data_IF_307837912472
#
_entry.id   IF_307837912472
#
_cell.length_a   1.000
_cell.length_b   1.000
_cell.length_c   1.000
_cell.angle_alpha   90.00
_cell.angle_beta   90.00
_cell.angle_gamma   90.00
#
_symmetry.space_group_name_H-M   'P 1'
#
loop_
_entity.id
_entity.type
_entity.pdbx_description
1 polymer ?
#
# COMPACT_ATOMS: atom_id res chain seq x y z
N UNK A 1 3.62 3.20 24.96
CA UNK A 1 4.26 2.68 23.85
C UNK A 1 1.93 2.67 23.43
N UNK A 2 1.83 2.88 22.57
CA UNK A 2 0.47 2.29 22.69
C UNK A 2 0.53 1.87 20.73
N UNK A 3 0.05 0.63 20.78
CA UNK A 3 -0.03 -0.32 19.55
C UNK A 3 -1.44 -0.60 19.01
N UNK A 4 -2.01 0.05 18.21
CA UNK A 4 -3.54 -0.78 17.74
C UNK A 4 -3.19 -1.01 16.37
N UNK A 5 -3.79 -2.60 16.19
CA UNK A 5 -3.39 -3.40 15.26
C UNK A 5 -5.28 -2.99 14.38
N UNK A 6 -5.69 -2.64 13.38
CA UNK A 6 -7.13 -3.43 12.79
C UNK A 6 -7.10 -3.84 12.01
N UNK A 7 -8.19 -4.89 12.06
CA UNK A 7 -8.37 -5.99 10.83
C UNK A 7 -9.56 -5.33 9.84
N UNK A 8 -8.95 -4.25 8.84
CA UNK A 8 -9.88 -3.78 8.21
C UNK A 8 -9.12 -4.13 6.69
N UNK A 9 -10.13 -4.10 5.31
CA UNK A 9 -9.72 -3.56 4.25
C UNK A 9 -8.45 -2.28 4.19
N UNK A 10 -7.63 -2.21 3.34
CA UNK A 10 -6.61 -0.92 3.09
C UNK A 10 -7.49 0.17 3.08
N UNK A 11 -7.87 -0.06 2.21
CA UNK A 11 -8.76 1.69 1.67
C UNK A 11 -9.66 2.12 2.90
N UNK A 12 -10.44 1.52 3.40
CA UNK A 12 -11.32 1.56 4.71
C UNK A 12 -10.34 1.80 5.58
N UNK A 13 -9.34 1.36 6.42
CA UNK A 13 -8.19 1.69 7.36
C UNK A 13 -7.66 3.12 7.46
N UNK A 14 -7.06 3.64 6.05
CA UNK A 14 -6.74 5.24 5.79
C UNK A 14 -7.63 5.76 5.78
N UNK A 15 -8.89 5.38 5.12
CA UNK A 15 -10.16 6.74 5.39
C UNK A 15 -10.32 7.23 6.96
N UNK A 16 -10.25 5.96 7.44
CA UNK A 16 -10.10 6.65 9.33
C UNK A 16 -9.13 7.38 9.87
N UNK A 17 -8.30 7.31 9.35
CA UNK A 17 -7.07 8.15 9.55
C UNK A 17 -6.78 9.22 9.21
N UNK A 18 -6.82 10.62 9.85
CA UNK A 18 -6.80 11.98 9.64
C UNK A 18 -5.59 11.96 8.63
N UNK A 19 -5.67 12.78 7.92
CA UNK A 19 -4.96 13.65 7.24
C UNK A 19 -3.64 14.20 7.91
N UNK A 20 -2.50 14.23 7.48
CA UNK A 20 -1.59 15.30 8.05
C UNK A 20 -1.35 14.70 10.04
N UNK A 21 -1.45 13.89 9.69
CA UNK A 21 -0.96 12.66 11.46
C UNK A 21 -0.18 11.92 11.01
N UNK A 22 0.98 10.74 10.19
CA UNK A 22 1.50 10.32 10.33
C UNK A 22 2.74 10.60 9.67
N UNK A 23 4.00 10.66 10.63
CA UNK A 23 5.27 10.51 10.09
C UNK A 23 6.03 10.15 9.17
N UNK A 24 5.61 8.57 9.09
CA UNK A 24 6.71 7.86 8.16
C UNK A 24 5.24 6.44 8.01
N UNK A 25 5.12 5.88 6.57
CA UNK A 25 4.85 5.02 6.21
C UNK A 25 6.42 3.87 5.76
N UNK A 26 5.70 2.29 6.57
CA UNK A 26 6.21 1.70 6.08
C UNK A 26 5.15 0.14 5.15
N UNK A 27 5.44 -0.43 4.20
CA UNK A 27 4.31 -1.13 3.97
C UNK A 27 5.01 -2.39 2.89
N UNK A 28 4.51 -3.56 3.38
CA UNK A 28 4.64 -4.91 2.32
C UNK A 28 3.76 -5.10 2.08
N UNK A 29 3.38 -5.00 0.91
CA UNK A 29 2.26 -5.03 0.05
C UNK A 29 1.98 -6.28 -0.68
N UNK A 30 1.21 -6.87 -1.07
CA UNK A 30 1.68 -7.88 -1.72
C UNK A 30 2.10 -7.66 -3.22
N UNK A 31 2.76 -8.93 -4.09
CA UNK A 31 3.84 -8.26 -4.81
C UNK A 31 3.24 -8.73 -6.44
N UNK A 32 2.13 -9.32 -6.75
CA UNK A 32 2.04 -9.87 -7.61
C UNK A 32 2.57 -10.82 -8.82
N UNK A 33 3.26 -11.82 -7.68
CA UNK A 33 4.37 -13.04 -8.25
C UNK A 33 3.34 -14.61 -8.77
N UNK A 34 2.05 -14.31 -8.46
CA UNK A 34 1.41 -15.06 -8.58
C UNK A 34 1.30 -16.53 -7.48
N UNK A 35 1.62 -15.89 -6.23
CA UNK A 35 2.16 -16.96 -5.01
C UNK A 35 1.24 -17.59 -4.70
N UNK A 36 0.47 -18.79 -4.31
CA UNK A 36 -0.42 -19.07 -3.47
C UNK A 36 -0.31 -19.01 -2.08
N UNK A 37 -1.49 -18.56 -1.38
CA UNK A 37 -1.34 -18.68 0.30
C UNK A 37 -2.55 -19.55 0.37
N UNK A 38 -2.81 -20.29 1.46
CA UNK A 38 -4.26 -21.19 2.17
C UNK A 38 -4.98 -20.88 1.34
N UNK A 39 -5.65 -19.48 1.65
CA UNK A 39 -7.48 -18.75 1.10
C UNK A 39 -7.11 -17.95 -0.28
N UNK A 40 -6.03 -17.23 -0.22
CA UNK A 40 -5.71 -16.47 -1.45
C UNK A 40 -4.69 -16.72 -2.62
N UNK A 41 -4.51 -15.97 -3.65
CA UNK A 41 -3.59 -16.28 -4.33
C UNK A 41 -3.14 -14.83 -4.70
N UNK A 42 -1.59 -14.59 -4.53
CA UNK A 42 -0.75 -13.32 -4.92
C UNK A 42 -0.81 -12.98 -6.72
N UNK A 43 -2.08 -12.98 -7.27
CA UNK A 43 -2.20 -13.07 -8.60
C UNK A 43 -3.46 -11.99 -9.08
N UNK A 44 -3.08 -11.22 -10.04
CA UNK A 44 -4.29 -10.13 -10.18
C UNK A 44 -3.49 -9.46 -12.29
N UNK A 45 -4.03 -9.69 -12.94
CA UNK A 45 -3.60 -9.06 -14.26
C UNK A 45 -3.65 -7.73 -13.54
N UNK A 46 -1.99 -7.22 -14.46
CA UNK A 46 -0.77 -6.02 -14.51
C UNK A 46 -1.88 -4.93 -13.88
N UNK A 47 -2.61 -4.36 -14.90
CA UNK A 47 -3.22 -3.19 -15.10
C UNK A 47 -4.06 -3.41 -13.64
N UNK A 48 -4.57 -4.28 -13.17
CA UNK A 48 -5.43 -4.42 -11.80
C UNK A 48 -4.79 -4.13 -10.86
N UNK A 49 -3.98 -5.09 -10.60
CA UNK A 49 -2.59 -4.84 -9.50
C UNK A 49 -2.20 -3.09 -9.40
N UNK A 50 -1.86 -2.41 -10.42
CA UNK A 50 -1.45 -1.44 -10.78
C UNK A 50 -2.10 0.00 -10.32
N UNK A 51 -3.86 -0.41 -10.70
CA UNK A 51 -4.80 0.42 -10.54
C UNK A 51 -4.82 0.34 -8.88
N UNK A 52 -5.05 -0.83 -8.50
CA UNK A 52 -4.79 -1.69 -6.65
C UNK A 52 -3.70 -0.12 -6.13
N UNK A 53 -2.87 -0.51 -6.01
CA UNK A 53 -1.60 0.56 -5.90
C UNK A 53 -1.82 1.62 -6.15
N UNK A 54 -2.40 2.37 -6.77
CA UNK A 54 -2.89 3.84 -7.05
C UNK A 54 -3.40 4.08 -5.92
N UNK A 55 -4.67 3.43 -6.25
CA UNK A 55 -5.48 3.60 -5.20
C UNK A 55 -5.04 3.92 -3.95
N UNK A 56 -4.27 2.42 -3.12
CA UNK A 56 -3.79 3.18 -1.72
C UNK A 56 -2.83 4.16 -1.37
N UNK A 57 -2.22 4.40 -2.40
CA UNK A 57 -1.06 5.27 -2.16
C UNK A 57 -1.56 6.50 -2.73
N UNK A 58 -2.63 7.33 -3.23
CA UNK A 58 -3.25 8.34 -3.05
C UNK A 58 -3.51 8.55 -1.54
N UNK A 59 -4.54 7.40 -1.21
CA UNK A 59 -5.51 7.73 0.40
C UNK A 59 -3.90 7.55 1.21
N UNK A 60 -2.90 6.81 1.19
CA UNK A 60 -2.00 6.64 2.15
C UNK A 60 -1.15 8.39 2.13
N UNK A 61 -0.86 9.32 1.02
CA UNK A 61 0.16 10.01 0.76
C UNK A 61 -0.80 11.16 1.87
N UNK A 62 -2.25 11.21 1.65
CA UNK A 62 -3.09 12.49 2.29
C UNK A 62 -2.67 11.94 3.71
N UNK A 63 -2.09 11.20 4.11
CA UNK A 63 -2.18 10.95 5.97
C UNK A 63 -0.38 11.96 6.03
N UNK A 64 0.02 11.52 5.22
CA UNK A 64 1.64 12.01 6.09
C UNK A 64 1.66 13.64 6.10
N UNK A 65 2.43 13.80 7.14
CA UNK A 65 2.71 15.39 6.99
C UNK A 65 4.04 15.82 6.08
N UNK A 66 4.85 14.85 6.04
CA UNK A 66 5.99 14.80 4.93
C UNK A 66 5.86 13.56 4.04
N UNK A 67 6.94 13.56 2.70
CA UNK A 67 6.98 12.94 2.10
C UNK A 67 8.17 11.59 2.85
N UNK A 68 7.83 10.90 3.59
CA UNK A 68 8.48 9.43 4.00
C UNK A 68 8.10 8.53 4.27
N UNK A 69 8.06 7.68 3.12
CA UNK A 69 7.35 6.23 2.59
C UNK A 69 8.82 5.07 2.34
N UNK A 70 8.22 3.97 2.77
CA UNK A 70 9.02 2.81 2.47
C UNK A 70 7.98 1.51 1.45
N UNK A 71 8.34 1.56 0.89
CA UNK A 71 7.52 0.69 -0.07
C UNK A 71 8.58 -0.95 -0.77
N UNK A 72 8.38 -1.83 0.34
CA UNK A 72 8.90 -3.21 -0.33
C UNK A 72 8.04 -3.76 -1.52
N UNK A 73 8.66 -4.15 -2.46
CA UNK A 73 8.44 -4.35 -3.58
C UNK A 73 9.54 -5.43 -4.86
N UNK A 74 8.98 -6.01 -5.30
CA UNK A 74 9.97 -6.07 -6.38
C UNK A 74 10.70 -5.88 -7.62
N UNK A 75 11.68 -6.24 -8.33
CA UNK A 75 12.53 -5.32 -9.18
C UNK A 75 11.47 -4.83 -10.45
N UNK A 76 10.27 -5.33 -11.35
CA UNK A 76 9.77 -4.96 -12.12
C UNK A 76 8.06 -3.90 -11.83
N UNK A 77 8.01 -3.98 -10.23
CA UNK A 77 6.84 -3.05 -10.05
C UNK A 77 7.89 -1.66 -8.91
N UNK A 78 9.08 -1.69 -9.24
CA UNK A 78 9.68 -0.37 -8.64
C UNK A 78 9.09 1.06 -9.83
N UNK A 79 9.21 0.94 -11.14
CA UNK A 79 9.41 1.91 -11.51
C UNK A 79 7.85 2.35 -12.12
N UNK A 80 6.98 1.40 -12.07
CA UNK A 80 5.14 1.66 -12.03
C UNK A 80 4.99 2.47 -10.83
N UNK A 81 5.59 1.81 -9.77
CA UNK A 81 5.01 2.67 -8.67
C UNK A 81 5.75 4.65 -7.98
N UNK A 82 6.84 4.54 -8.91
CA UNK A 82 7.85 5.70 -8.53
C UNK A 82 7.41 6.36 -9.75
N UNK A 83 6.69 5.93 -10.85
CA UNK A 83 5.97 7.30 -11.76
C UNK A 83 4.54 7.81 -11.00
N UNK A 84 4.49 7.26 -9.89
CA UNK A 84 2.95 7.52 -9.31
C UNK A 84 3.56 8.83 -8.67
N UNK A 85 4.90 9.13 -7.85
CA UNK A 85 5.24 9.86 -7.04
C UNK A 85 5.97 11.29 -7.70
#
# INVERSE_FOLDING_TARGET
MYTKIMNMDIMEGLKNISNNSIECIFIDPPYNLGKKYKETTDYWEEEEYLQWCYEWLELALKKLKKMEVYILCVQHNIMPILIFF
#
